data_IF_322598227599
#
_entry.id   IF_322598227599
#
_cell.length_a   1.000
_cell.length_b   1.000
_cell.length_c   1.000
_cell.angle_alpha   90.00
_cell.angle_beta   90.00
_cell.angle_gamma   90.00
#
_symmetry.space_group_name_H-M   'P 1'
#
loop_
_entity.id
_entity.type
_entity.pdbx_description
1 polymer ?
#
# COMPACT_ATOMS: atom_id res chain seq x y z
N UNK A 1 6.57 22.60 1.66
CA UNK A 1 7.07 21.66 0.68
C UNK A 1 8.92 21.62 0.02
N UNK A 2 9.36 22.96 0.09
CA UNK A 2 10.14 23.46 -0.82
C UNK A 2 11.42 22.88 -0.57
N UNK A 3 12.25 22.66 1.19
CA UNK A 3 13.04 22.05 1.45
C UNK A 3 13.06 20.03 1.40
N UNK A 4 11.93 19.62 1.57
CA UNK A 4 11.93 18.10 1.18
C UNK A 4 12.15 17.81 -0.33
N UNK A 5 11.16 18.62 -1.02
CA UNK A 5 11.11 18.25 -2.28
C UNK A 5 12.68 18.61 -3.11
N UNK A 6 13.41 19.56 -2.30
CA UNK A 6 14.51 19.73 -2.93
C UNK A 6 15.87 18.36 -2.14
N UNK A 7 15.61 18.41 -0.90
CA UNK A 7 16.90 16.91 -0.92
C UNK A 7 16.06 15.84 -0.64
N UNK A 8 14.97 15.22 -0.79
CA UNK A 8 14.73 13.78 -0.59
C UNK A 8 13.55 14.06 -1.79
N UNK A 9 13.57 13.92 -3.13
CA UNK A 9 12.25 14.47 -3.89
C UNK A 9 12.00 12.82 -3.91
N UNK A 10 12.51 12.04 -3.98
CA UNK A 10 12.17 10.77 -4.22
C UNK A 10 11.03 10.35 -2.78
N UNK A 11 11.32 10.29 -1.59
CA UNK A 11 10.78 10.15 -0.26
C UNK A 11 9.49 10.62 -0.83
N UNK A 12 9.11 12.34 -0.92
CA UNK A 12 7.95 13.17 -0.89
C UNK A 12 7.38 12.72 -1.94
N UNK A 13 7.50 12.02 -3.09
CA UNK A 13 6.63 11.25 -4.48
C UNK A 13 6.48 9.90 -3.84
N UNK A 14 7.44 9.11 -3.06
CA UNK A 14 6.78 8.16 -2.38
C UNK A 14 5.63 8.16 -1.32
N UNK A 15 6.06 9.15 -0.39
CA UNK A 15 4.98 9.99 0.37
C UNK A 15 3.82 9.99 -0.35
N UNK A 16 3.49 10.84 -1.35
CA UNK A 16 2.65 11.48 -1.96
C UNK A 16 1.42 10.74 -2.43
N UNK A 17 2.30 9.47 -3.42
CA UNK A 17 1.46 8.19 -4.12
C UNK A 17 1.09 7.79 -2.90
N UNK A 18 1.47 6.93 -1.99
CA UNK A 18 0.89 6.32 -0.82
C UNK A 18 -0.55 7.45 0.15
N UNK A 19 -0.24 8.16 -0.04
CA UNK A 19 -1.07 9.16 0.48
C UNK A 19 -2.58 9.30 -0.54
N UNK A 20 -2.14 9.40 -1.57
CA UNK A 20 -2.86 9.45 -2.70
C UNK A 20 -3.74 8.39 -2.07
N UNK A 21 -3.77 7.18 -2.54
CA UNK A 21 -4.12 5.78 -2.28
C UNK A 21 -5.07 5.64 -0.93
N UNK A 22 -4.64 6.22 -0.29
CA UNK A 22 -5.05 6.42 1.55
C UNK A 22 -6.41 7.11 1.47
N UNK A 23 -5.99 8.70 0.62
CA UNK A 23 -7.30 9.31 0.39
C UNK A 23 -8.21 9.07 -0.26
N UNK A 24 -7.96 7.78 -1.26
CA UNK A 24 -8.91 7.21 -2.21
C UNK A 24 -9.43 6.13 -1.58
N UNK A 25 -9.25 6.10 -0.66
CA UNK A 25 -9.84 4.93 0.58
C UNK A 25 -9.46 3.29 0.49
N UNK A 26 -8.76 3.80 0.28
CA UNK A 26 -7.66 1.83 -0.05
C UNK A 26 -5.92 2.15 0.92
N UNK A 27 -6.15 2.26 2.11
CA UNK A 27 -5.29 2.75 3.11
C UNK A 27 -4.58 1.07 3.39
N UNK A 28 -4.01 0.70 2.83
CA UNK A 28 -3.17 -1.15 3.58
C UNK A 28 -3.03 -1.07 4.61
N UNK A 29 -4.09 -1.92 5.32
CA UNK A 29 -3.76 -2.33 6.92
C UNK A 29 -2.19 -3.21 6.94
N UNK A 30 -1.60 -2.13 8.27
CA UNK A 30 -0.50 -3.03 8.76
C UNK A 30 -0.90 -3.06 9.82
N UNK A 31 -2.02 -3.16 10.98
CA UNK A 31 -1.25 -3.62 12.06
C UNK A 31 -2.29 -4.56 12.38
N UNK A 32 -3.33 -4.94 11.62
CA UNK A 32 -4.32 -6.47 11.70
C UNK A 32 -4.00 -6.93 10.60
N UNK A 33 -4.27 -8.77 10.48
CA UNK A 33 -4.11 -8.95 9.03
C UNK A 33 -5.06 -8.62 8.38
N UNK A 34 -5.04 -8.27 7.27
CA UNK A 34 -5.74 -8.27 6.25
C UNK A 34 -6.72 -9.24 5.84
N UNK A 35 -6.74 -10.40 6.08
CA UNK A 35 -7.42 -11.47 5.46
C UNK A 35 -7.99 -12.15 7.00
N UNK A 36 -7.92 -12.36 8.16
CA UNK A 36 -8.76 -12.76 9.45
C UNK A 36 -8.44 -11.65 10.65
N UNK A 37 -7.85 -10.67 10.38
CA UNK A 37 -8.25 -9.34 11.66
C UNK A 37 -7.03 -9.78 12.73
N UNK A 38 -6.87 -10.69 12.81
CA UNK A 38 -5.54 -11.41 13.93
C UNK A 38 -4.24 -10.19 13.52
N UNK A 39 -4.25 -9.93 15.34
CA UNK A 39 -2.42 -9.16 15.29
C UNK A 39 -1.44 -9.54 14.41
N UNK A 40 -0.70 -8.81 13.42
CA UNK A 40 0.49 -9.04 12.75
C UNK A 40 1.63 -8.95 13.61
N UNK A 41 2.56 -10.10 13.68
CA UNK A 41 3.77 -10.07 13.80
C UNK A 41 4.95 -10.06 12.90
N UNK A 42 5.68 -9.00 12.84
CA UNK A 42 6.70 -8.91 11.09
C UNK A 42 8.09 -9.67 11.30
N UNK A 43 8.31 -10.14 10.78
CA UNK A 43 8.23 -9.60 8.62
C UNK A 43 6.87 -10.62 8.79
N UNK A 44 6.48 -10.25 7.26
CA UNK A 44 5.16 -10.56 7.38
C UNK A 44 4.78 -11.08 5.72
N UNK A 45 3.59 -10.93 5.24
CA UNK A 45 3.98 -11.08 3.90
C UNK A 45 2.49 -9.48 3.54
N UNK A 46 2.63 -9.25 2.51
CA UNK A 46 1.93 -8.45 1.22
C UNK A 46 0.70 -9.28 0.89
N UNK A 47 -0.47 -8.78 0.67
CA UNK A 47 -1.23 -9.19 -0.37
C UNK A 47 -2.01 -7.92 -0.81
N UNK A 48 -2.01 -7.83 -2.44
CA UNK A 48 -2.38 -6.36 -2.71
C UNK A 48 -4.00 -6.57 -3.13
N UNK A 49 -4.01 -7.77 -3.39
CA UNK A 49 -5.92 -8.33 -3.37
C UNK A 49 -6.68 -8.64 -2.18
N UNK A 50 -6.16 -8.71 -0.57
CA UNK A 50 -6.75 -8.62 0.63
C UNK A 50 -6.46 -6.72 1.06
N UNK A 51 -5.57 -6.38 0.97
CA UNK A 51 -4.94 -4.66 0.71
C UNK A 51 -4.74 -4.83 2.08
N UNK A 52 -3.70 -5.67 2.25
CA UNK A 52 -2.62 -5.27 2.81
C UNK A 52 -1.56 -6.55 3.50
N UNK A 53 -0.84 -6.23 4.85
CA UNK A 53 -0.14 -7.58 5.36
C UNK A 53 -0.93 -8.62 6.15
N UNK A 54 -0.06 -9.77 5.69
CA UNK A 54 -1.30 -10.95 6.30
C UNK A 54 -0.03 -11.61 7.06
N UNK A 55 -1.16 -12.53 8.05
CA UNK A 55 -0.11 -13.45 8.91
C UNK A 55 0.29 -14.65 8.20
N UNK A 56 1.01 -15.37 8.92
CA UNK A 56 1.98 -16.50 8.34
C UNK A 56 0.90 -17.68 8.14
N UNK A 57 -0.11 -17.90 9.04
CA UNK A 57 -1.39 -18.19 9.08
C UNK A 57 -2.60 -18.20 8.04
N UNK A 58 -2.48 -17.55 7.33
CA UNK A 58 -3.07 -16.81 5.88
C UNK A 58 -2.38 -16.93 4.79
N UNK A 59 -3.07 -17.02 3.90
CA UNK A 59 -2.89 -17.24 2.38
C UNK A 59 -3.37 -16.69 1.43
N UNK A 60 -2.94 -16.28 -0.09
CA UNK A 60 -3.33 -15.55 -0.60
C UNK A 60 -2.53 -15.45 -2.33
N UNK A 61 -3.12 -15.33 -3.31
CA UNK A 61 -2.29 -15.24 -4.49
C UNK A 61 -1.35 -13.67 -4.73
N UNK A 62 0.08 -14.45 -5.36
CA UNK A 62 0.90 -13.06 -5.55
C UNK A 62 1.41 -12.23 -4.32
N UNK A 63 1.72 -13.00 -2.91
CA UNK A 63 2.12 -12.50 -2.15
C UNK A 63 3.78 -11.83 -1.88
N UNK A 64 3.28 -10.74 -1.61
CA UNK A 64 5.25 -10.45 -1.35
C UNK A 64 5.89 -10.20 0.34
N UNK A 65 7.08 -10.64 0.14
CA UNK A 65 7.94 -10.40 0.83
C UNK A 65 7.52 -8.89 1.84
N UNK A 66 7.31 -8.99 3.15
CA UNK A 66 7.27 -7.64 3.70
C UNK A 66 7.72 -7.57 4.98
N UNK A 67 9.08 -7.04 5.14
CA UNK A 67 10.01 -6.79 5.95
C UNK A 67 9.90 -5.91 6.57
N UNK A 68 9.87 -5.79 7.91
CA UNK A 68 9.40 -5.08 9.45
C UNK A 68 10.23 -3.59 8.63
N UNK A 69 10.90 -3.33 8.33
CA UNK A 69 11.60 -1.70 8.08
C UNK A 69 10.91 -1.60 7.02
N UNK A 70 10.25 -2.24 6.37
CA UNK A 70 9.61 -1.37 5.24
C UNK A 70 8.21 -1.24 5.47
N UNK A 71 7.14 -1.86 6.11
CA UNK A 71 6.08 -1.87 6.95
C UNK A 71 5.92 -0.65 8.13
N UNK A 72 7.67 -0.61 8.72
CA UNK A 72 7.59 0.80 9.67
C UNK A 72 7.64 1.69 8.34
N UNK A 73 8.58 1.99 7.65
CA UNK A 73 8.65 3.16 6.67
C UNK A 73 7.27 3.39 6.11
N UNK A 74 6.59 2.75 5.67
CA UNK A 74 4.97 2.57 4.67
C UNK A 74 4.16 3.33 5.69
N UNK A 75 4.32 2.94 6.96
CA UNK A 75 3.43 3.57 7.69
C UNK A 75 4.15 4.93 8.42
N UNK A 76 5.24 4.87 8.28
CA UNK A 76 5.51 6.63 8.41
C UNK A 76 4.98 7.37 6.98
N UNK A 77 5.36 6.86 5.80
CA UNK A 77 5.22 7.46 4.94
C UNK A 77 3.65 7.70 4.42
N UNK A 78 2.50 7.03 4.57
CA UNK A 78 1.24 7.15 5.41
C UNK A 78 0.64 7.89 6.22
N UNK A 79 1.34 8.05 7.63
CA UNK A 79 1.48 9.73 8.02
C UNK A 79 2.22 10.85 8.14
N UNK A 80 3.04 11.06 7.28
CA UNK A 80 3.97 11.96 7.25
C UNK A 80 2.99 13.27 6.64
N UNK A 81 3.70 14.12 7.31
CA UNK A 81 2.84 15.64 7.53
C UNK A 81 4.12 16.49 6.37
N UNK A 82 4.21 16.26 4.78
CA UNK A 82 4.67 16.81 3.82
C UNK A 82 4.61 18.67 4.32
N UNK A 83 4.24 19.25 4.79
CA UNK A 83 3.84 20.61 4.94
C UNK A 83 5.17 20.99 6.28
N UNK A 84 4.84 20.08 6.98
CA UNK A 84 5.77 19.97 8.29
C UNK A 84 6.74 18.74 8.99
N UNK A 85 7.72 18.49 7.99
CA UNK A 85 7.69 16.79 7.88
C UNK A 85 9.17 16.77 9.59
N UNK A 86 8.98 15.59 10.42
CA UNK A 86 9.58 15.36 10.75
C UNK A 86 11.19 14.57 9.88
N UNK A 87 11.93 14.36 10.94
CA UNK A 87 13.22 14.27 10.72
C UNK A 87 13.43 12.27 10.75
N UNK A 88 13.30 11.78 10.08
CA UNK A 88 13.80 10.39 10.18
C UNK A 88 14.92 9.78 9.21
N UNK A 89 15.44 8.56 9.67
CA UNK A 89 16.20 8.13 8.73
C UNK A 89 15.13 6.89 7.70
N UNK A 90 15.78 7.27 6.47
CA UNK A 90 15.20 5.79 5.16
C UNK A 90 16.20 4.61 4.56
N UNK A 91 15.77 3.60 5.16
CA UNK A 91 16.58 3.12 4.36
C UNK A 91 16.56 2.73 2.53
N UNK A 92 17.37 2.89 2.07
CA UNK A 92 17.10 2.66 0.49
C UNK A 92 16.57 1.18 -0.07
N UNK A 93 16.95 0.20 0.95
CA UNK A 93 16.30 -1.05 0.66
C UNK A 93 14.54 -0.80 0.31
N UNK A 94 14.27 -0.39 1.77
CA UNK A 94 12.66 -0.25 2.49
C UNK A 94 12.25 0.74 1.54
N UNK A 95 12.70 1.72 0.96
CA UNK A 95 11.89 2.99 -0.13
C UNK A 95 11.74 2.24 -1.34
N UNK A 96 13.12 1.69 -1.66
CA UNK A 96 12.60 0.60 -3.10
C UNK A 96 11.88 -0.48 -2.99
N UNK A 97 11.75 -1.17 -1.65
CA UNK A 97 10.67 -2.29 -1.61
C UNK A 97 9.14 -1.74 -1.37
N UNK A 98 8.91 -0.78 -0.83
CA UNK A 98 7.81 0.87 -0.78
C UNK A 98 7.91 0.78 -2.06
N UNK A 99 8.18 1.35 -3.37
CA UNK A 99 7.96 2.29 -4.73
C UNK A 99 7.71 0.78 -5.50
N UNK A 100 8.22 -0.58 -5.58
CA UNK A 100 7.70 -1.67 -5.80
C UNK A 100 6.39 -2.22 -4.92
N UNK A 101 6.15 -2.37 -4.19
CA UNK A 101 4.62 -2.18 -3.33
C UNK A 101 3.70 -1.76 -4.27
N UNK A 102 3.99 -0.37 -4.34
CA UNK A 102 3.18 0.67 -4.90
C UNK A 102 2.35 0.18 -6.27
N UNK A 103 3.32 -0.07 -6.99
CA UNK A 103 3.21 -0.59 -8.48
C UNK A 103 1.91 -1.26 -8.37
N UNK A 104 2.42 -2.42 -7.90
CA UNK A 104 1.66 -3.77 -7.56
C UNK A 104 0.67 -3.57 -7.08
N UNK A 105 0.52 -2.61 -5.75
CA UNK A 105 -1.48 -2.58 -5.21
C UNK A 105 -1.76 -1.66 -6.14
N UNK A 106 -1.06 -0.29 -6.16
CA UNK A 106 -2.09 0.38 -7.42
C UNK A 106 -2.47 -0.35 -8.55
N UNK A 107 -2.09 -1.23 -9.32
CA UNK A 107 -2.43 -1.79 -10.50
C UNK A 107 -3.38 -3.03 -10.29
N UNK A 108 -3.53 -3.31 -8.95
CA UNK A 108 -4.47 -4.53 -8.35
C UNK A 108 -5.46 -3.68 -7.69
N UNK A 109 -5.65 -2.27 -7.39
CA UNK A 109 -6.93 -1.72 -7.19
C UNK A 109 -7.77 -1.12 -8.40
N UNK A 110 -6.91 -0.97 -9.95
CA UNK A 110 -7.35 -0.74 -10.70
C UNK A 110 -7.87 -1.62 -11.47
N UNK A 111 -7.40 -2.74 -11.83
CA UNK A 111 -8.21 -4.46 -12.02
C UNK A 111 -9.26 -4.27 -11.08
N UNK A 112 -9.15 -4.56 -9.65
CA UNK A 112 -10.42 -5.12 -9.29
C UNK A 112 -11.82 -3.65 -9.71
N UNK A 113 -11.60 -2.70 -9.58
CA UNK A 113 -12.30 -1.49 -10.59
C UNK A 113 -13.08 -1.37 -12.01
N UNK A 114 -12.34 -2.38 -12.66
CA UNK A 114 -12.64 -2.74 -14.12
C UNK A 114 -13.26 -3.60 -14.25
N UNK A 115 -13.09 -5.21 -13.12
CA UNK A 115 -13.83 -6.04 -13.19
C UNK A 115 -15.63 -5.69 -13.01
N UNK A 116 -15.55 -4.97 -11.66
CA UNK A 116 -16.54 -4.58 -11.24
C UNK A 116 -17.62 -4.14 -11.72
N UNK A 117 -16.51 -3.04 -12.55
CA UNK A 117 -17.53 -2.38 -13.54
C UNK A 117 -17.89 -3.09 -14.74
N UNK A 118 -17.28 -4.10 -14.91
CA UNK A 118 -17.55 -5.33 -16.37
C UNK A 118 -18.57 -5.89 -16.09
N UNK A 119 -18.91 -6.40 -14.55
CA UNK A 119 -19.88 -7.24 -14.04
C UNK A 119 -20.83 -6.53 -14.24
N UNK A 120 -21.21 -5.35 -13.45
CA UNK A 120 -22.49 -4.23 -13.58
C UNK A 120 -22.47 -4.33 -14.59
N UNK A 121 -21.97 -3.73 -15.48
CA UNK A 121 -22.38 -3.68 -16.87
C UNK A 121 -23.16 -5.17 -17.60
N UNK A 122 -22.64 -6.58 -17.60
CA UNK A 122 -22.90 -7.12 -18.12
C UNK A 122 -24.28 -7.38 -17.13
N UNK A 123 -24.52 -7.37 -16.01
CA UNK A 123 -25.60 -7.37 -15.33
C UNK A 123 -27.19 -6.08 -16.13
N UNK A 124 -26.55 -5.13 -15.79
CA UNK A 124 -28.00 -4.26 -16.71
C UNK A 124 -27.50 -4.40 -18.25
N UNK A 125 -26.85 -4.76 -18.67
CA UNK A 125 -27.04 -4.97 -20.30
C UNK A 125 -27.21 -6.22 -20.97
N UNK A 126 -27.04 -7.37 -19.96
CA UNK A 126 -27.61 -8.57 -20.04
C UNK A 126 -28.72 -8.97 -19.36
N UNK A 127 -29.82 -7.95 -19.28
CA UNK A 127 -31.22 -8.87 -18.68
C UNK A 127 -31.49 -9.27 -20.29
N UNK A 128 -31.88 -10.08 -20.31
CA UNK A 128 -32.77 -11.70 -20.62
C UNK A 128 -31.96 -12.68 -20.47
#
# INVERSE_FOLDING_TARGET
>A
LNILTARNPRVVAAAGAWQLIDLAGFRPELVRCASCRGILSYPARFSCSAGGAICAGCSGDNLFEFKTETAVLLSRLLDLDLSRPERFIVNAAALTQVEQLFSAYSSSILNSRLRTLTVLRQMLLGGY
#
